data_IF_171970600322
#
_entry.id   IF_171970600322
#
_cell.length_a   1.000
_cell.length_b   1.000
_cell.length_c   1.000
_cell.angle_alpha   90.00
_cell.angle_beta   90.00
_cell.angle_gamma   90.00
#
_symmetry.space_group_name_H-M   'P 1'
#
loop_
_entity.id
_entity.type
_entity.pdbx_description
1 polymer ?
#
# COMPACT_ATOMS: atom_id res chain seq x y z
N UNK A 1 3.94 -9.82 -29.73
CA UNK A 1 5.03 -9.78 -29.22
C UNK A 1 4.00 -7.92 -28.44
N UNK A 2 2.98 -8.02 -27.85
CA UNK A 2 2.54 -6.64 -28.15
C UNK A 2 3.28 -5.80 -27.24
N UNK A 3 3.84 -4.72 -27.53
CA UNK A 3 4.76 -3.98 -26.56
C UNK A 3 4.13 -3.29 -25.52
N UNK A 4 3.71 -3.52 -24.45
CA UNK A 4 3.42 -3.13 -22.92
C UNK A 4 3.86 -1.42 -23.09
N UNK A 5 2.88 -0.43 -24.13
CA UNK A 5 3.70 0.82 -24.15
C UNK A 5 3.67 1.63 -22.69
N UNK A 6 4.69 2.94 -23.05
CA UNK A 6 4.90 3.34 -21.78
C UNK A 6 3.82 4.17 -21.33
N UNK A 7 2.86 3.41 -20.72
CA UNK A 7 1.57 4.35 -20.58
C UNK A 7 1.99 5.37 -19.55
N UNK A 8 1.59 6.72 -20.03
CA UNK A 8 1.19 7.67 -19.46
C UNK A 8 0.08 7.31 -18.14
N UNK A 9 0.40 8.26 -17.35
CA UNK A 9 0.05 8.24 -15.59
C UNK A 9 -1.57 7.64 -15.63
N UNK A 10 -2.18 6.33 -15.95
CA UNK A 10 -3.71 6.32 -15.65
C UNK A 10 -4.04 7.12 -14.72
N UNK A 11 -5.16 7.90 -15.34
CA UNK A 11 -6.16 8.50 -13.96
C UNK A 11 -7.12 7.99 -13.64
N UNK A 12 -7.10 6.60 -14.32
CA UNK A 12 -7.78 5.11 -13.02
C UNK A 12 -7.72 4.63 -12.10
N UNK A 13 -6.37 4.20 -12.46
CA UNK A 13 -5.53 3.59 -11.35
C UNK A 13 -5.00 4.74 -10.06
N UNK A 14 -5.39 5.80 -10.44
CA UNK A 14 -4.92 7.01 -9.46
C UNK A 14 -6.16 7.28 -9.00
N UNK A 15 -7.15 7.19 -9.24
CA UNK A 15 -8.20 7.57 -9.05
C UNK A 15 -8.57 6.67 -7.84
N UNK A 16 -8.93 4.98 -8.30
CA UNK A 16 -9.03 4.03 -7.18
C UNK A 16 -8.23 4.01 -5.85
N UNK A 17 -7.31 4.59 -6.46
CA UNK A 17 -6.29 4.55 -5.42
C UNK A 17 -6.60 6.12 -4.15
N UNK A 18 -7.29 6.98 -4.33
CA UNK A 18 -7.62 8.05 -4.14
C UNK A 18 -9.16 7.50 -3.13
N UNK A 19 -10.18 6.13 -3.88
CA UNK A 19 -11.29 6.01 -3.45
C UNK A 19 -10.87 4.64 -2.50
N UNK A 20 -9.75 3.97 -2.71
CA UNK A 20 -9.66 2.87 -1.28
C UNK A 20 -9.02 3.99 -0.01
N UNK A 21 -8.28 4.70 -0.29
CA UNK A 21 -7.79 5.29 0.74
C UNK A 21 -8.92 6.24 1.84
N UNK A 22 -9.57 6.54 0.70
CA UNK A 22 -10.50 7.44 0.94
C UNK A 22 -11.99 6.32 1.91
N UNK A 23 -11.92 5.37 1.71
CA UNK A 23 -12.50 4.10 2.51
C UNK A 23 -11.94 3.57 3.78
N UNK A 24 -10.43 3.43 3.62
CA UNK A 24 -9.86 3.39 4.87
C UNK A 24 -10.07 4.37 6.17
N UNK A 25 -9.61 5.80 5.46
CA UNK A 25 -9.66 6.52 6.42
C UNK A 25 -11.46 6.83 6.61
N UNK A 26 -12.21 6.65 6.15
CA UNK A 26 -13.69 6.92 6.49
C UNK A 26 -14.09 5.68 7.84
N UNK A 27 -13.54 4.31 7.27
CA UNK A 27 -14.00 3.04 8.16
C UNK A 27 -13.01 3.50 9.40
N UNK A 28 -11.95 3.88 9.82
CA UNK A 28 -11.70 4.69 11.04
C UNK A 28 -12.16 5.28 11.79
N UNK A 29 -12.13 6.24 11.39
CA UNK A 29 -13.21 7.17 12.08
C UNK A 29 -14.25 7.07 11.93
N UNK A 30 -15.47 6.57 10.73
CA UNK A 30 -16.44 6.37 11.07
C UNK A 30 -17.59 4.89 11.51
N UNK A 31 -16.78 3.95 11.00
CA UNK A 31 -16.74 2.62 10.75
C UNK A 31 -17.58 1.78 12.28
N UNK A 32 -16.94 2.22 13.29
CA UNK A 32 -17.11 1.71 14.35
C UNK A 32 -16.62 0.79 15.14
N UNK A 33 -15.33 0.23 14.40
CA UNK A 33 -14.83 -1.29 14.61
C UNK A 33 -14.57 -1.89 13.07
N UNK A 34 -15.30 -1.42 12.21
CA UNK A 34 -15.27 -2.14 10.44
C UNK A 34 -14.08 -1.67 9.86
N UNK A 35 -13.63 -3.00 9.27
CA UNK A 35 -12.34 -2.05 8.30
C UNK A 35 -12.79 -2.44 6.59
N UNK A 36 -12.36 -1.91 6.28
CA UNK A 36 -12.32 -1.93 4.77
C UNK A 36 -11.53 -2.62 4.27
N UNK A 37 -11.83 -2.90 2.59
CA UNK A 37 -10.82 -3.67 1.62
C UNK A 37 -10.19 -2.71 1.22
N UNK A 38 -9.84 -1.06 1.44
CA UNK A 38 -9.05 -0.61 0.72
C UNK A 38 -7.79 -0.51 0.72
N UNK A 39 -7.30 -1.09 1.78
CA UNK A 39 -5.97 -1.82 1.94
C UNK A 39 -5.36 -2.68 1.38
N UNK A 40 -6.37 -4.05 0.75
CA UNK A 40 -5.78 -4.85 -0.16
C UNK A 40 -6.26 -4.25 -1.46
N UNK A 41 -6.89 -3.32 -1.81
CA UNK A 41 -7.01 -2.53 -3.00
C UNK A 41 -5.62 -1.85 -3.40
N UNK A 42 -4.88 -1.44 -2.46
CA UNK A 42 -3.23 -1.17 -2.64
C UNK A 42 -2.27 -2.01 -2.73
N UNK A 43 -2.56 -3.08 -1.84
CA UNK A 43 -1.28 -4.15 -2.35
C UNK A 43 -1.45 -4.56 -3.52
N UNK A 44 -2.85 -4.73 -4.45
CA UNK A 44 -3.03 -5.07 -5.72
C UNK A 44 -2.48 -4.20 -6.29
N UNK A 45 -2.82 -2.55 -6.29
CA UNK A 45 -2.52 -2.34 -7.57
C UNK A 45 -0.97 -1.68 -7.39
N UNK A 46 -0.74 -1.64 -5.86
CA UNK A 46 1.24 -1.49 -5.59
C UNK A 46 2.01 -2.54 -6.56
N UNK A 47 1.58 -4.16 -6.65
CA UNK A 47 2.13 -5.20 -6.62
C UNK A 47 1.96 -5.06 -8.66
N UNK A 48 0.60 -5.07 -9.37
CA UNK A 48 0.26 -4.43 -10.48
C UNK A 48 1.43 -3.38 -11.23
N UNK A 49 1.85 -2.43 -10.63
CA UNK A 49 2.58 -1.16 -11.09
C UNK A 49 4.32 -1.92 -11.10
N UNK A 50 4.54 -2.56 -9.70
CA UNK A 50 6.14 -2.80 -9.62
C UNK A 50 6.05 -4.37 -10.60
N UNK A 51 5.23 -4.74 -10.63
CA UNK A 51 5.65 -5.85 -11.76
C UNK A 51 5.55 -5.89 -12.96
N UNK A 52 4.76 -4.71 -13.89
CA UNK A 52 4.48 -4.08 -14.92
C UNK A 52 5.66 -3.80 -15.24
N UNK A 53 6.79 -3.06 -13.89
CA UNK A 53 7.91 -2.29 -14.16
C UNK A 53 9.21 -3.41 -14.56
N UNK A 54 8.86 -4.50 -13.88
CA UNK A 54 9.81 -5.45 -13.89
C UNK A 54 9.72 -6.36 -15.00
N UNK A 55 8.60 -6.91 -15.48
CA UNK A 55 8.41 -7.43 -16.91
C UNK A 55 9.26 -6.28 -17.58
N UNK A 56 9.50 -5.34 -17.95
CA UNK A 56 10.05 -4.27 -18.57
C UNK A 56 11.26 -4.32 -18.44
N UNK A 57 12.03 -4.55 -17.48
CA UNK A 57 13.49 -4.67 -16.76
C UNK A 57 13.81 -6.34 -17.24
N UNK A 58 13.44 -7.00 -17.21
CA UNK A 58 13.72 -8.69 -17.33
C UNK A 58 13.65 -8.81 -18.97
N UNK A 59 12.71 -8.02 -19.99
CA UNK A 59 13.04 -8.23 -21.44
C UNK A 59 14.15 -7.29 -21.71
N UNK A 60 14.29 -5.81 -21.35
CA UNK A 60 15.50 -5.32 -21.90
C UNK A 60 16.67 -5.76 -21.38
N UNK A 61 16.96 -6.88 -20.54
CA UNK A 61 18.23 -7.46 -19.67
C UNK A 61 18.65 -5.91 -18.58
N UNK A 62 17.70 -5.01 -18.01
CA UNK A 62 18.46 -4.46 -17.56
C UNK A 62 17.66 -3.49 -16.33
N UNK A 63 18.14 -3.32 -15.25
CA UNK A 63 17.95 -3.67 -14.16
C UNK A 63 18.55 -2.94 -13.08
N UNK A 64 18.60 -1.96 -12.55
CA UNK A 64 19.24 -1.67 -11.29
C UNK A 64 19.35 -1.25 -9.65
N UNK A 65 19.01 -1.99 -8.98
CA UNK A 65 18.38 -2.09 -7.13
C UNK A 65 18.34 -0.75 -6.88
N UNK A 66 19.92 -0.45 -6.89
CA UNK A 66 20.04 1.13 -6.22
C UNK A 66 19.14 2.29 -6.20
N UNK A 67 19.27 1.83 -8.32
CA UNK A 67 18.15 2.97 -8.52
C UNK A 67 16.58 3.04 -8.54
N UNK A 68 16.12 1.33 -8.43
CA UNK A 68 15.34 1.47 -8.21
C UNK A 68 14.36 1.72 -6.40
N UNK A 69 15.27 1.03 -5.30
CA UNK A 69 14.87 1.61 -4.61
C UNK A 69 15.00 3.15 -3.99
N UNK A 70 15.88 3.61 -4.38
CA UNK A 70 16.62 5.54 -4.29
C UNK A 70 15.25 5.57 -5.04
N UNK A 71 14.20 5.57 -6.01
CA UNK A 71 13.54 6.19 -6.44
C UNK A 71 12.09 6.01 -5.10
N UNK A 72 11.43 4.45 -5.03
CA UNK A 72 10.84 4.08 -4.42
C UNK A 72 11.07 4.48 -2.83
N UNK A 73 11.81 4.84 -1.95
CA UNK A 73 12.34 4.99 -0.55
C UNK A 73 12.05 6.79 -0.47
N UNK A 74 12.49 7.63 -1.64
CA UNK A 74 12.72 8.77 -1.74
C UNK A 74 11.35 9.41 -1.58
N UNK A 75 10.14 8.47 -2.06
CA UNK A 75 8.67 8.50 -1.67
C UNK A 75 8.22 8.54 -0.34
N UNK A 76 8.27 7.54 -0.09
CA UNK A 76 7.66 6.70 1.03
C UNK A 76 8.94 7.41 2.28
N UNK A 77 9.71 7.38 2.54
CA UNK A 77 9.79 7.53 3.97
C UNK A 77 10.48 8.61 4.19
N UNK A 78 11.03 10.39 3.70
CA UNK A 78 10.53 11.44 4.16
C UNK A 78 9.09 11.85 5.25
N UNK A 79 7.95 11.73 4.00
CA UNK A 79 6.72 11.85 5.11
C UNK A 79 6.64 10.79 6.10
N UNK A 80 6.97 9.57 5.74
CA UNK A 80 6.84 8.60 7.16
C UNK A 80 7.56 8.63 8.67
N UNK A 81 9.15 9.17 7.96
CA UNK A 81 9.61 9.82 9.17
C UNK A 81 9.19 11.11 9.43
N UNK A 82 8.76 11.75 9.19
CA UNK A 82 8.26 12.91 9.60
C UNK A 82 6.96 12.49 10.89
N UNK A 83 5.78 11.96 10.68
CA UNK A 83 4.78 11.44 11.27
C UNK A 83 5.16 10.26 12.31
N UNK A 84 6.21 9.95 12.19
CA UNK A 84 6.78 9.16 13.10
C UNK A 84 7.15 9.69 14.44
N UNK A 85 7.95 10.72 13.40
CA UNK A 85 8.81 11.85 14.71
C UNK A 85 7.52 12.71 15.70
N UNK A 86 6.71 12.86 14.74
CA UNK A 86 5.70 13.91 15.34
C UNK A 86 4.77 12.94 16.26
N UNK A 87 4.54 11.79 15.83
CA UNK A 87 3.95 10.62 16.52
C UNK A 87 4.57 10.71 18.20
N UNK A 88 5.53 10.43 18.12
CA UNK A 88 6.56 10.03 19.20
C UNK A 88 6.82 11.79 19.94
N UNK A 89 6.84 13.20 19.98
CA UNK A 89 7.30 13.82 20.51
C UNK A 89 5.57 14.06 21.17
N UNK A 90 4.33 13.70 20.26
CA UNK A 90 3.25 14.21 20.54
C UNK A 90 2.62 13.26 21.63
N UNK A 91 2.86 11.40 21.64
CA UNK A 91 2.96 10.84 22.34
C UNK A 91 3.58 11.43 23.68
N UNK A 92 4.97 11.32 23.91
CA UNK A 92 5.73 11.77 24.95
C UNK A 92 4.70 12.52 25.78
N UNK A 93 3.89 13.56 25.45
CA UNK A 93 3.44 14.57 26.13
C UNK A 93 1.55 14.18 26.29
N UNK A 94 0.94 13.36 25.46
CA UNK A 94 -0.55 12.97 25.93
C UNK A 94 -0.74 11.70 26.46
N UNK A 95 0.22 10.96 25.96
CA UNK A 95 0.32 9.69 26.73
C UNK A 95 0.75 9.28 28.06
N UNK A 96 0.43 8.25 29.18
CA UNK A 96 0.85 7.81 30.21
C UNK A 96 2.06 7.25 30.10
N UNK A 97 2.77 7.34 30.76
CA UNK A 97 4.26 6.70 30.66
C UNK A 97 4.29 5.50 30.56
N UNK A 98 3.43 4.65 31.46
CA UNK A 98 3.20 3.19 31.35
C UNK A 98 3.20 3.14 29.58
N UNK A 99 2.76 3.92 28.65
CA UNK A 99 2.48 3.37 26.95
C UNK A 99 3.79 3.69 26.26
N UNK A 100 5.16 4.06 26.69
CA UNK A 100 6.04 4.94 26.33
C UNK A 100 7.00 3.88 25.30
N UNK A 101 6.92 2.59 26.21
CA UNK A 101 7.77 1.75 25.79
C UNK A 101 7.11 1.06 24.73
N UNK A 102 5.89 1.26 24.51
CA UNK A 102 5.24 0.18 23.37
C UNK A 102 5.06 1.70 22.28
N UNK A 103 5.18 2.80 22.77
CA UNK A 103 5.43 3.77 21.67
C UNK A 103 6.45 4.14 20.87
N UNK A 104 8.03 4.11 21.94
CA UNK A 104 9.27 3.88 20.98
C UNK A 104 8.97 2.22 20.14
N UNK A 105 8.78 1.60 20.73
CA UNK A 105 8.51 -0.04 19.85
C UNK A 105 8.17 0.05 18.49
N UNK A 106 6.92 0.68 18.59
CA UNK A 106 5.90 1.21 17.52
C UNK A 106 6.91 1.87 16.17
N UNK A 107 7.59 3.11 17.07
CA UNK A 107 8.37 4.03 16.24
C UNK A 107 9.35 3.18 15.78
N UNK A 108 10.36 2.38 16.05
CA UNK A 108 11.33 1.55 16.03
C UNK A 108 10.82 1.00 14.54
N UNK A 109 9.90 0.08 15.02
CA UNK A 109 9.20 -0.88 14.42
C UNK A 109 8.92 -0.64 12.81
N UNK A 110 7.98 0.78 12.67
CA UNK A 110 7.77 1.55 11.88
C UNK A 110 8.64 2.14 10.84
N UNK A 111 9.63 2.66 11.50
CA UNK A 111 11.16 3.19 10.58
C UNK A 111 11.30 2.52 9.92
N UNK A 112 11.69 1.17 9.98
CA UNK A 112 12.30 -0.01 9.23
C UNK A 112 11.69 -0.95 8.43
N UNK A 113 10.09 -0.53 8.68
CA UNK A 113 9.14 -1.80 7.91
C UNK A 113 9.09 -2.48 8.27
N UNK A 114 9.34 -2.63 9.93
CA UNK A 114 8.64 -3.94 10.34
C UNK A 114 7.30 -3.94 11.46
N UNK A 115 6.51 -2.74 10.83
CA UNK A 115 5.66 -2.57 12.55
C UNK A 115 4.95 -3.78 12.49
N UNK A 116 4.60 -4.61 11.28
CA UNK A 116 3.28 -5.77 11.11
C UNK A 116 3.96 -7.32 11.94
N UNK A 117 5.77 -7.23 11.64
CA UNK A 117 6.25 -7.94 12.50
C UNK A 117 6.10 -8.05 13.95
N UNK A 118 6.46 -6.58 14.43
CA UNK A 118 5.76 -6.90 15.65
C UNK A 118 4.53 -6.63 16.23
N UNK A 119 3.56 -6.25 15.55
CA UNK A 119 2.34 -6.27 15.92
C UNK A 119 2.15 -7.77 16.13
N UNK A 120 2.62 -8.42 15.03
CA UNK A 120 2.10 -10.37 14.54
C UNK A 120 2.69 -10.93 16.24
N UNK A 121 3.84 -10.30 16.67
CA UNK A 121 4.51 -10.98 17.84
C UNK A 121 3.83 -10.87 18.78
N UNK A 122 3.06 -9.91 18.98
CA UNK A 122 2.57 -9.50 20.13
C UNK A 122 1.08 -9.67 20.38
N UNK A 123 0.80 -10.31 19.46
CA UNK A 123 -0.82 -10.82 19.31
C UNK A 123 -1.80 -10.11 19.67
N UNK A 124 -1.62 -9.33 19.21
CA UNK A 124 -2.55 -7.85 18.91
C UNK A 124 -3.58 -8.06 18.16
N UNK A 125 -4.85 -8.08 18.66
CA UNK A 125 -5.69 -7.91 17.31
C UNK A 125 -5.58 -6.55 16.79
N UNK A 126 -6.05 -6.75 15.61
CA UNK A 126 -6.41 -5.29 14.75
C UNK A 126 -8.04 -5.03 15.53
N UNK A 127 -8.01 -4.48 16.55
CA UNK A 127 -9.53 -3.63 16.38
C UNK A 127 -9.13 -2.55 16.20
N UNK A 128 -10.23 -2.02 16.18
CA UNK A 128 -10.37 -0.46 15.44
C UNK A 128 -9.94 0.14 16.62
N UNK A 129 -9.40 1.44 16.39
CA UNK A 129 -9.14 2.26 17.60
C UNK A 129 -10.08 2.45 18.60
N UNK A 130 -9.44 1.83 19.94
CA UNK A 130 -9.40 1.87 21.28
C UNK A 130 -8.54 3.07 22.01
N UNK A 131 -9.21 3.14 23.10
CA UNK A 131 -8.05 3.74 24.31
C UNK A 131 -6.47 3.15 24.59
N UNK A 132 -6.45 1.85 23.85
CA UNK A 132 -5.49 0.68 23.87
C UNK A 132 -4.59 1.01 22.66
N UNK A 133 -4.66 1.72 21.65
CA UNK A 133 -4.46 1.08 20.59
C UNK A 133 -3.16 1.65 19.79
N UNK A 134 -2.21 1.43 19.99
CA UNK A 134 -0.79 2.16 19.09
C UNK A 134 -1.19 3.04 17.77
N UNK A 135 -0.63 4.45 18.17
CA UNK A 135 -0.56 5.16 17.32
C UNK A 135 0.04 4.81 16.05
N UNK A 136 0.90 3.83 16.00
CA UNK A 136 1.81 3.31 14.65
C UNK A 136 1.01 2.10 13.83
N UNK A 137 0.11 1.73 14.57
CA UNK A 137 -0.88 0.24 14.50
C UNK A 137 -1.12 0.26 12.57
N UNK A 138 -1.40 1.60 12.35
CA UNK A 138 -2.09 1.52 10.68
C UNK A 138 -0.80 1.58 10.05
N UNK A 139 0.56 1.79 10.82
CA UNK A 139 1.85 1.08 9.74
C UNK A 139 2.11 -0.17 9.38
N UNK A 140 1.45 -1.34 10.14
CA UNK A 140 1.52 -2.90 9.64
C UNK A 140 1.29 -2.74 8.20
N UNK A 141 0.59 -2.17 7.08
CA UNK A 141 0.40 -2.36 5.75
C UNK A 141 1.53 -1.61 4.72
N UNK A 142 1.76 -0.43 5.08
CA UNK A 142 3.27 0.01 4.89
C UNK A 142 4.23 -0.59 4.85
N UNK A 143 4.34 -1.60 6.08
CA UNK A 143 5.29 -2.36 6.47
C UNK A 143 5.68 -3.53 5.44
N UNK A 144 3.83 -4.14 5.54
CA UNK A 144 4.06 -5.17 4.27
C UNK A 144 4.67 -4.88 3.33
N UNK A 145 3.93 -3.34 2.40
CA UNK A 145 4.02 -2.87 1.11
C UNK A 145 5.79 -3.10 0.92
N UNK A 146 6.75 -2.48 2.05
CA UNK A 146 7.63 -1.91 1.81
C UNK A 146 8.81 -3.47 1.42
N UNK A 147 8.20 -4.45 2.55
CA UNK A 147 8.91 -5.16 2.61
C UNK A 147 8.61 -5.63 1.06
N UNK A 148 7.70 -5.91 0.37
CA UNK A 148 6.81 -6.57 -0.58
C UNK A 148 8.00 -5.65 -1.94
N UNK A 149 8.05 -4.11 -1.84
CA UNK A 149 8.79 -2.91 -3.24
C UNK A 149 10.23 -4.01 -2.02
N UNK A 150 10.73 -4.26 -1.39
CA UNK A 150 11.85 -4.96 -1.17
C UNK A 150 11.85 -5.91 -2.06
N UNK A 151 11.65 -6.67 -1.85
CA UNK A 151 11.82 -8.56 -2.05
C UNK A 151 11.33 -8.88 -3.49
N UNK A 152 10.49 -7.95 -4.45
CA UNK A 152 9.84 -7.98 -5.58
C UNK A 152 11.11 -7.46 -6.59
N UNK A 153 11.40 -6.30 -6.43
CA UNK A 153 13.00 -6.36 -7.19
C UNK A 153 13.99 -7.20 -7.36
N UNK A 154 14.11 -7.10 -6.19
CA UNK A 154 14.92 -8.18 -5.81
C UNK A 154 15.07 -9.80 -6.64
N UNK A 155 14.58 -10.23 -6.21
CA UNK A 155 13.24 -11.30 -7.19
C UNK A 155 13.96 -11.30 -8.38
N UNK A 156 13.61 -10.26 -9.43
CA UNK A 156 13.75 -10.01 -10.88
C UNK A 156 15.07 -9.73 -11.22
N UNK A 157 15.88 -8.91 -9.91
CA UNK A 157 17.25 -9.42 -10.44
C UNK A 157 17.93 -10.82 -10.19
N UNK A 158 17.59 -11.00 -9.43
CA UNK A 158 18.35 -12.91 -8.75
C UNK A 158 17.75 -13.29 -10.67
N UNK A 159 16.71 -13.70 -11.26
CA UNK A 159 16.25 -14.12 -12.44
C UNK A 159 16.93 -13.46 -13.08
N UNK A 160 17.45 -11.97 -13.68
CA UNK A 160 18.33 -11.20 -14.60
C UNK A 160 19.79 -11.83 -14.26
N UNK A 161 20.03 -12.10 -13.42
CA UNK A 161 21.73 -12.69 -13.21
C UNK A 161 21.57 -14.35 -13.35
N UNK A 162 20.98 -14.98 -12.72
CA UNK A 162 21.06 -16.01 -12.72
C UNK A 162 20.63 -16.93 -14.06
N UNK A 163 19.95 -16.51 -14.68
CA UNK A 163 19.21 -16.58 -15.96
C UNK A 163 19.88 -15.63 -16.94
N UNK A 164 20.73 -14.87 -17.05
CA UNK A 164 21.34 -13.91 -17.99
C UNK A 164 21.41 -14.58 -19.28
N UNK A 165 21.86 -15.75 -19.57
CA UNK A 165 22.25 -16.14 -21.17
C UNK A 165 20.83 -16.61 -21.72
N UNK A 166 19.77 -16.51 -21.33
CA UNK A 166 18.40 -16.97 -21.74
C UNK A 166 17.71 -15.54 -22.33
N UNK A 167 16.67 -15.76 -23.02
CA UNK A 167 16.08 -14.28 -24.14
C UNK A 167 15.02 -13.88 -22.66
N UNK A 168 14.70 -12.50 -23.30
CA UNK A 168 13.84 -11.70 -22.24
C UNK A 168 12.46 -12.42 -21.44
N UNK A 169 11.75 -12.74 -22.65
CA UNK A 169 10.58 -13.21 -22.65
C UNK A 169 10.53 -14.73 -21.90
N UNK A 170 11.73 -15.57 -21.67
CA UNK A 170 11.71 -17.02 -21.40
C UNK A 170 12.12 -16.81 -19.62
N UNK A 171 12.95 -15.49 -19.72
CA UNK A 171 12.91 -15.00 -17.84
C UNK A 171 11.50 -14.31 -17.28
N UNK A 172 10.90 -13.68 -18.49
CA UNK A 172 9.34 -13.72 -18.03
C UNK A 172 8.67 -14.69 -17.32
N UNK A 173 8.69 -15.68 -17.85
CA UNK A 173 7.69 -16.83 -17.88
C UNK A 173 9.10 -17.41 -16.68
N UNK A 174 9.31 -17.31 -16.26
CA UNK A 174 10.20 -17.88 -15.00
C UNK A 174 9.78 -16.93 -13.85
N UNK A 175 9.50 -15.70 -14.40
CA UNK A 175 8.99 -14.76 -13.25
C UNK A 175 7.59 -15.37 -13.33
N UNK A 176 6.79 -15.15 -14.17
CA UNK A 176 5.56 -15.18 -13.97
C UNK A 176 5.25 -16.56 -13.41
N UNK A 177 5.84 -17.66 -13.67
CA UNK A 177 5.71 -19.23 -12.95
C UNK A 177 6.18 -19.36 -11.29
N UNK A 178 7.22 -18.29 -10.84
CA UNK A 178 7.22 -18.02 -8.94
C UNK A 178 5.78 -17.35 -8.72
N UNK A 179 5.62 -16.21 -9.48
CA UNK A 179 4.16 -15.41 -9.29
C UNK A 179 3.52 -15.88 -8.90
N UNK A 180 3.28 -17.53 -9.65
CA UNK A 180 1.63 -17.94 -10.18
C UNK A 180 2.11 -18.85 -8.56
N UNK A 181 2.85 -19.49 -8.67
CA UNK A 181 3.28 -20.77 -7.19
C UNK A 181 3.09 -19.71 -5.79
N UNK A 182 3.71 -18.71 -5.88
CA UNK A 182 3.84 -18.19 -4.53
C UNK A 182 2.17 -17.09 -4.05
N UNK A 183 1.77 -17.02 -5.17
CA UNK A 183 0.61 -16.24 -5.15
C UNK A 183 -0.58 -17.86 -4.62
N UNK A 184 -0.40 -18.86 -4.78
CA UNK A 184 -0.93 -20.41 -4.23
C UNK A 184 -1.01 -20.44 -3.03
N UNK A 185 0.25 -20.73 -2.59
CA UNK A 185 0.68 -20.97 -1.80
C UNK A 185 0.64 -19.87 -0.23
N UNK A 186 0.38 -18.50 -0.66
CA UNK A 186 -0.08 -17.87 0.24
C UNK A 186 -1.27 -17.86 0.23
N UNK A 187 -2.28 -17.91 -0.88
CA UNK A 187 -3.46 -18.18 -0.46
C UNK A 187 -3.92 -19.48 0.36
N UNK A 188 -3.52 -20.55 0.21
CA UNK A 188 -3.48 -21.80 0.79
C UNK A 188 -3.02 -21.30 1.82
N UNK A 189 -1.83 -20.92 2.43
CA UNK A 189 -1.03 -20.22 4.12
C UNK A 189 -2.09 -19.60 4.76
N UNK A 190 -2.61 -18.40 4.26
CA UNK A 190 -3.63 -17.49 4.48
C UNK A 190 -5.29 -17.78 5.12
N UNK A 191 -5.48 -18.85 4.33
CA UNK A 191 -6.42 -19.50 4.64
C UNK A 191 -6.63 -20.58 5.91
N UNK A 192 -5.45 -21.18 5.71
CA UNK A 192 -4.92 -21.98 7.18
C UNK A 192 -5.09 -20.95 8.56
N UNK A 193 -3.98 -20.08 8.09
CA UNK A 193 -3.45 -19.16 9.18
C UNK A 193 -4.76 -18.20 9.74
N UNK A 194 -5.55 -18.06 9.01
CA UNK A 194 -6.92 -17.21 9.74
C UNK A 194 -7.69 -18.32 10.46
N UNK A 195 -7.86 -19.14 10.38
CA UNK A 195 -8.39 -20.46 11.00
C UNK A 195 -7.69 -20.98 12.21
N UNK A 196 -6.40 -20.63 12.75
CA UNK A 196 -5.87 -20.88 13.67
C UNK A 196 -5.33 -20.01 14.23
N UNK A 197 -5.31 -18.67 13.71
CA UNK A 197 -4.42 -17.32 14.48
C UNK A 197 -5.08 -16.25 13.74
N UNK A 198 -6.09 -15.59 13.59
CA UNK A 198 -6.60 -14.73 12.62
C UNK A 198 -5.68 -13.34 12.96
N UNK A 199 -5.34 -13.01 14.29
CA UNK A 199 -4.80 -11.38 14.65
C UNK A 199 -3.12 -11.79 13.65
N UNK A 200 -2.09 -12.92 13.84
CA UNK A 200 -1.17 -13.09 13.30
C UNK A 200 -1.16 -13.19 11.79
N UNK A 201 -2.55 -13.74 11.20
CA UNK A 201 -2.62 -13.99 9.64
C UNK A 201 -2.82 -12.55 9.15
N UNK A 202 -3.51 -11.36 9.80
CA UNK A 202 -3.99 -10.14 9.45
C UNK A 202 -2.65 -9.11 9.14
N UNK A 203 -1.43 -9.47 10.03
CA UNK A 203 -0.43 -8.79 10.23
C UNK A 203 0.79 -9.38 9.15
N UNK A 204 0.89 -10.90 8.83
CA UNK A 204 1.61 -11.59 8.39
C UNK A 204 1.90 -11.35 7.07
N UNK A 205 2.98 -10.71 6.63
CA UNK A 205 2.93 -10.49 4.99
C UNK A 205 2.99 -11.67 4.15
N UNK A 206 3.38 -13.21 4.48
CA UNK A 206 3.19 -14.10 4.15
C UNK A 206 1.55 -14.62 4.03
N UNK A 207 1.35 -14.41 4.76
CA UNK A 207 -0.28 -14.72 4.64
C UNK A 207 -1.08 -13.36 3.31
N UNK A 208 -1.02 -12.78 3.53
CA UNK A 208 -0.70 -11.51 2.39
C UNK A 208 -0.06 -11.39 1.18
N UNK A 209 0.75 -12.08 0.84
CA UNK A 209 1.62 -12.10 -0.46
C UNK A 209 0.30 -12.16 -1.58
N UNK A 210 -0.49 -13.24 -1.45
CA UNK A 210 -1.27 -13.71 -2.64
C UNK A 210 -1.72 -12.56 -2.98
N UNK A 211 -2.21 -11.00 -2.10
CA UNK A 211 -3.10 -10.23 -2.89
C UNK A 211 -1.90 -9.10 -3.38
N UNK A 212 -1.13 -9.08 -3.13
CA UNK A 212 0.19 -8.72 -3.88
C UNK A 212 -0.18 -9.75 -5.11
N UNK A 213 -0.45 -10.76 -5.50
CA UNK A 213 0.32 -12.01 -6.13
C UNK A 213 -0.94 -11.70 -7.31
N UNK A 214 -2.24 -11.07 -6.99
CA UNK A 214 -3.14 -10.74 -7.77
C UNK A 214 -2.92 -9.94 -8.62
N UNK A 215 -2.14 -8.56 -7.78
CA UNK A 215 -1.81 -7.34 -9.18
C UNK A 215 -0.82 -7.88 -9.41
N UNK A 216 -0.21 -8.93 -8.98
CA UNK A 216 1.23 -8.99 -9.95
C UNK A 216 1.16 -9.74 -11.35
N UNK A 217 -0.19 -11.33 -11.19
CA UNK A 217 -0.71 -11.81 -12.09
C UNK A 217 -1.37 -11.07 -13.34
N UNK A 218 -2.06 -10.24 -12.47
CA UNK A 218 -2.96 -9.36 -13.85
C UNK A 218 -1.60 -8.57 -14.66
N UNK A 219 -0.71 -7.87 -14.07
CA UNK A 219 0.12 -7.55 -14.87
C UNK A 219 0.43 -8.58 -15.96
N UNK A 220 0.75 -9.91 -16.06
CA UNK A 220 1.31 -10.85 -16.72
C UNK A 220 0.32 -10.98 -17.66
N UNK A 221 -1.30 -10.83 -17.62
CA UNK A 221 -2.42 -11.35 -18.35
C UNK A 221 -2.81 -10.36 -19.02
N UNK A 222 -2.40 -8.86 -18.71
CA UNK A 222 -2.90 -7.37 -19.08
C UNK A 222 -3.00 -7.81 -20.82
N UNK A 223 -1.86 -8.03 -21.58
CA UNK A 223 -1.75 -8.05 -22.57
C UNK A 223 -2.53 -8.90 -23.52
N UNK A 224 -2.96 -9.74 -22.75
CA UNK A 224 -4.12 -11.29 -23.42
C UNK A 224 -5.57 -10.68 -23.53
N UNK A 225 -5.64 -9.46 -22.62
CA UNK A 225 -7.16 -8.56 -22.59
C UNK A 225 -7.27 -7.72 -23.61
N UNK A 226 -6.63 -6.93 -23.80
CA UNK A 226 -6.27 -5.68 -25.09
C UNK A 226 -7.53 -6.33 -25.75
N UNK A 227 -7.76 -7.27 -26.22
CA UNK A 227 -8.71 -8.10 -27.81
C UNK A 227 -9.87 -8.10 -27.05
N UNK A 228 -10.60 -8.48 -25.71
CA UNK A 228 -11.92 -8.22 -25.58
C UNK A 228 -12.61 -6.75 -25.42
N UNK A 229 -14.06 -6.90 -25.75
CA UNK A 229 -14.40 -5.81 -26.19
C UNK A 229 -14.84 -5.03 -24.99
N UNK A 230 -14.92 -3.60 -25.36
CA UNK A 230 -14.40 -2.56 -24.41
C UNK A 230 -15.80 -2.25 -23.61
N UNK A 231 -17.30 -2.41 -23.70
CA UNK A 231 -18.19 -2.11 -23.52
C UNK A 231 -17.96 -3.44 -22.57
N UNK A 232 -17.38 -4.56 -22.76
CA UNK A 232 -17.92 -5.47 -21.41
C UNK A 232 -16.62 -5.22 -20.21
N UNK A 233 -15.68 -4.99 -20.38
CA UNK A 233 -14.43 -4.50 -19.60
C UNK A 233 -14.92 -3.38 -19.14
N UNK A 234 -15.55 -2.67 -19.43
CA UNK A 234 -15.98 -1.42 -19.30
C UNK A 234 -17.11 -1.69 -18.02
N UNK A 235 -17.80 -2.17 -18.54
CA UNK A 235 -18.80 -3.34 -17.22
C UNK A 235 -18.10 -4.07 -16.15
N UNK A 236 -17.14 -4.63 -16.12
CA UNK A 236 -16.69 -5.21 -15.06
C UNK A 236 -15.68 -4.28 -14.29
N UNK A 237 -15.43 -3.35 -14.80
CA UNK A 237 -14.53 -2.15 -13.98
C UNK A 237 -15.84 -1.42 -13.08
N UNK A 238 -17.19 -1.52 -14.19
CA UNK A 238 -17.86 -0.94 -12.48
C UNK A 238 -18.28 -1.81 -11.20
N UNK A 239 -18.74 -3.02 -11.85
CA UNK A 239 -18.72 -4.60 -11.25
C UNK A 239 -17.69 -4.23 -10.01
N UNK A 240 -16.29 -4.08 -10.42
CA UNK A 240 -14.80 -4.05 -9.47
C UNK A 240 -15.11 -3.01 -8.22
N UNK A 241 -15.62 -1.18 -9.03
CA UNK A 241 -16.09 -0.47 -8.25
C UNK A 241 -17.38 -1.00 -7.13
N UNK A 242 -18.14 -1.54 -7.37
CA UNK A 242 -19.04 -2.07 -6.44
C UNK A 242 -18.83 -2.97 -5.91
N UNK A 243 -17.81 -4.12 -5.89
CA UNK A 243 -16.68 -4.69 -4.53
C UNK A 243 -16.11 -4.10 -3.99
N UNK A 244 -15.77 -3.31 -4.70
CA UNK A 244 -14.08 -2.15 -3.59
C UNK A 244 -15.72 -1.63 -2.83
N UNK A 245 -16.27 -0.77 -3.02
CA UNK A 245 -17.04 -0.25 -2.17
C UNK A 245 -18.07 -0.84 -1.05
N UNK A 246 -18.43 -2.57 -1.78
CA UNK A 246 -19.58 -2.83 -0.63
C UNK A 246 -18.38 -3.67 0.44
N UNK A 247 -17.43 -3.89 0.04
CA UNK A 247 -15.90 -4.83 1.18
C UNK A 247 -16.53 -4.45 2.40
N UNK A 248 -16.46 -2.95 2.72
CA UNK A 248 -16.28 -2.66 3.93
C UNK A 248 -17.81 -2.73 4.82
N UNK A 249 -19.03 -2.79 4.17
CA UNK A 249 -20.39 -2.68 4.79
C UNK A 249 -20.78 -4.32 4.90
N UNK A 250 -20.34 -5.25 3.98
CA UNK A 250 -20.79 -6.76 4.12
C UNK A 250 -19.89 -7.71 4.48
N UNK A 251 -19.05 -7.34 4.96
CA UNK A 251 -17.58 -8.17 5.09
C UNK A 251 -17.01 -7.48 6.16
N UNK A 252 -16.55 -8.25 7.43
CA UNK A 252 -15.87 -7.67 8.73
C UNK A 252 -14.55 -8.05 8.32
N UNK A 253 -13.85 -7.49 8.22
CA UNK A 253 -12.63 -7.48 7.85
C UNK A 253 -11.57 -7.71 8.45
N UNK A 254 -12.17 -7.31 9.55
CA UNK A 254 -11.00 -7.57 10.66
C UNK A 254 -11.01 -8.78 11.40
N UNK A 255 -11.81 -10.07 11.27
CA UNK A 255 -12.00 -11.32 11.74
C UNK A 255 -11.92 -11.96 10.57
N UNK A 256 -11.93 -11.31 9.43
CA UNK A 256 -11.75 -12.40 8.02
C UNK A 256 -10.75 -12.18 7.30
N UNK A 257 -10.37 -11.22 7.28
CA UNK A 257 -9.20 -10.95 6.56
C UNK A 257 -7.89 -11.51 7.22
N UNK A 258 -6.89 -11.63 6.22
CA UNK A 258 -6.66 -11.80 4.79
C UNK A 258 -7.73 -13.42 4.10
N UNK A 259 -8.64 -13.76 4.60
CA UNK A 259 -8.83 -15.29 4.36
C UNK A 259 -9.51 -15.30 3.09
N UNK A 260 -10.54 -16.25 2.77
CA UNK A 260 -11.04 -15.98 1.10
C UNK A 260 -11.91 -15.16 1.25
N UNK A 261 -12.50 -14.10 2.19
CA UNK A 261 -13.51 -13.52 2.10
C UNK A 261 -12.49 -11.53 1.22
N UNK A 262 -11.23 -11.64 1.30
CA UNK A 262 -10.59 -10.43 1.01
C UNK A 262 -10.58 -10.95 -0.73
N UNK A 263 -11.09 -12.05 -1.05
CA UNK A 263 -10.90 -12.23 -2.78
C UNK A 263 -12.09 -10.88 -3.26
N UNK A 264 -12.83 -10.60 -2.43
CA UNK A 264 -13.76 -9.65 -2.67
C UNK A 264 -13.74 -8.51 -3.23
N UNK A 265 -13.03 -7.44 -2.33
CA UNK A 265 -12.22 -6.32 -2.45
C UNK A 265 -10.97 -6.33 -3.37
N UNK A 266 -9.88 -7.75 -3.78
CA UNK A 266 -8.97 -8.29 -4.41
C UNK A 266 -9.75 -8.36 -5.90
N UNK A 267 -10.50 -8.87 -5.98
CA UNK A 267 -11.51 -8.93 -7.55
C UNK A 267 -11.69 -7.91 -7.95
N UNK A 268 -11.95 -7.21 -7.03
CA UNK A 268 -12.33 -5.48 -7.29
C UNK A 268 -11.22 -4.78 -8.09
N UNK A 269 -10.76 -4.69 -6.82
CA UNK A 269 -9.36 -3.95 -7.93
C UNK A 269 -8.80 -4.35 -9.41
N UNK A 270 -8.67 -6.13 -9.07
CA UNK A 270 -8.05 -6.36 -10.20
C UNK A 270 -9.55 -6.16 -11.72
N UNK A 271 -10.58 -6.28 -11.33
CA UNK A 271 -11.59 -5.63 -12.17
C UNK A 271 -11.01 -4.88 -12.91
N UNK A 272 -11.05 -3.42 -12.01
CA UNK A 272 -10.85 -1.90 -12.64
C UNK A 272 -9.54 -2.37 -13.28
N UNK A 273 -8.57 -2.78 -12.68
CA UNK A 273 -7.27 -2.51 -13.55
C UNK A 273 -7.34 -2.88 -14.84
N UNK A 274 -7.86 -4.15 -15.38
CA UNK A 274 -8.46 -4.96 -16.28
C UNK A 274 -8.90 -3.72 -17.20
N UNK A 275 -10.68 -3.12 -16.42
CA UNK A 275 -11.33 -1.79 -17.20
C UNK A 275 -10.07 -0.51 -17.74
N UNK A 276 -9.47 -0.35 -16.54
CA UNK A 276 -8.32 0.53 -16.95
C UNK A 276 -7.19 0.53 -17.93
N UNK A 277 -6.79 -0.50 -18.23
CA UNK A 277 -5.67 -0.96 -18.70
C UNK A 277 -6.15 -1.08 -20.50
N UNK A 278 -7.48 -2.06 -20.76
CA UNK A 278 -7.61 -2.17 -22.09
C UNK A 278 -8.31 -0.89 -22.57
N UNK A 279 -8.94 -0.04 -21.97
CA UNK A 279 -9.80 1.40 -22.22
C UNK A 279 -11.17 1.32 -22.10
N UNK A 280 -11.30 0.15 -21.53
CA UNK A 280 -13.31 -0.02 -21.31
C UNK A 280 -13.65 0.84 -20.41
N UNK A 281 -12.87 1.45 -19.85
CA UNK A 281 -13.77 2.67 -18.44
C UNK A 281 -13.70 3.70 -19.30
N UNK A 282 -13.15 3.64 -20.12
CA UNK A 282 -13.54 5.34 -21.12
C UNK A 282 -14.80 4.95 -21.41
N UNK A 283 -15.18 4.33 -22.07
CA UNK A 283 -16.55 3.42 -22.99
C UNK A 283 -17.73 4.04 -22.08
N UNK A 284 -17.54 3.60 -20.50
CA UNK A 284 -18.85 3.59 -19.34
C UNK A 284 -18.50 4.17 -18.64
N UNK A 285 -17.96 5.49 -18.62
CA UNK A 285 -17.81 6.50 -18.02
C UNK A 285 -17.10 6.61 -16.49
N UNK A 286 -16.25 5.66 -16.62
CA UNK A 286 -15.50 5.11 -15.36
C UNK A 286 -14.98 6.35 -14.73
N UNK A 287 -13.77 6.23 -16.14
CA UNK A 287 -12.37 7.26 -16.67
C UNK A 287 -13.30 8.84 -15.59
N UNK A 288 -14.56 9.16 -16.11
CA UNK A 288 -14.96 10.11 -15.54
C UNK A 288 -15.11 10.38 -14.15
N UNK A 289 -15.69 9.52 -13.72
CA UNK A 289 -15.93 9.41 -12.25
C UNK A 289 -14.49 9.18 -11.15
N UNK A 290 -13.47 8.53 -11.49
CA UNK A 290 -11.96 8.24 -11.05
C UNK A 290 -11.04 9.49 -11.33
N UNK A 291 -11.63 10.13 -12.50
CA UNK A 291 -10.74 11.57 -12.79
C UNK A 291 -11.53 12.57 -12.05
N UNK A 292 -12.32 12.28 -11.22
CA UNK A 292 -12.64 13.80 -10.66
C UNK A 292 -12.17 14.20 -9.93
N UNK A 293 -12.13 15.80 -9.66
CA UNK A 293 -10.92 16.41 -9.30
C UNK A 293 -10.76 16.23 -7.92
N UNK A 294 -11.73 15.86 -6.68
CA UNK A 294 -11.95 15.92 -5.30
C UNK A 294 -10.66 14.35 -5.18
N UNK A 295 -11.12 13.87 -6.05
CA UNK A 295 -11.05 12.00 -5.84
C UNK A 295 -9.36 12.31 -5.84
N UNK A 296 -8.88 12.86 -7.74
CA UNK A 296 -7.60 13.09 -7.66
C UNK A 296 -6.89 13.90 -6.70
N UNK A 297 -7.29 14.98 -6.30
CA UNK A 297 -6.78 15.86 -5.54
C UNK A 297 -6.71 14.69 -3.82
N UNK A 298 -7.58 13.68 -3.68
CA UNK A 298 -7.46 13.45 -2.52
C UNK A 298 -6.30 12.02 -2.54
N UNK A 299 -5.86 11.33 -4.13
CA UNK A 299 -5.26 10.63 -4.47
C UNK A 299 -3.27 10.62 -4.47
N UNK A 300 -3.31 12.21 -4.91
CA UNK A 300 -2.31 12.49 -4.52
C UNK A 300 -1.85 13.00 -3.50
N UNK A 301 -2.45 13.28 -2.12
CA UNK A 301 -2.03 12.91 -1.15
C UNK A 301 -2.68 11.97 -0.22
N UNK A 302 -2.76 10.83 -0.74
CA UNK A 302 -3.47 9.62 -0.04
C UNK A 302 -2.65 9.02 0.70
N UNK A 303 -1.17 9.11 0.74
CA UNK A 303 0.20 8.53 1.36
C UNK A 303 0.01 9.37 2.77
N UNK A 304 0.26 10.50 2.25
CA UNK A 304 0.09 11.49 3.81
C UNK A 304 -0.88 11.69 4.35
N UNK A 305 -2.14 11.29 3.83
CA UNK A 305 -3.40 11.62 4.53
C UNK A 305 -3.45 9.71 5.38
N UNK A 306 -2.82 9.02 4.62
CA UNK A 306 -2.72 7.88 5.41
C UNK A 306 -1.79 7.94 6.53
N UNK A 307 -0.87 8.55 6.48
CA UNK A 307 -0.03 8.87 7.62
C UNK A 307 -0.47 9.81 9.06
N UNK A 308 -0.96 10.22 8.30
CA UNK A 308 -1.56 11.18 9.85
C UNK A 308 -2.85 10.61 10.27
N UNK A 309 -3.81 10.52 9.58
CA UNK A 309 -5.18 9.96 10.22
C UNK A 309 -5.22 9.44 11.34
N UNK A 310 -4.71 8.39 11.71
CA UNK A 310 -4.43 7.55 12.63
C UNK A 310 -4.06 7.58 14.01
N UNK A 311 -2.82 8.34 14.03
CA UNK A 311 -2.02 9.14 14.97
C UNK A 311 -2.96 9.66 16.02
N UNK A 312 -3.50 10.57 15.40
CA UNK A 312 -4.32 11.72 15.20
C UNK A 312 -5.47 11.26 15.91
N UNK A 313 -6.40 10.17 15.39
CA UNK A 313 -7.36 9.57 16.13
C UNK A 313 -7.21 8.95 17.13
N UNK A 314 -5.88 8.28 17.66
CA UNK A 314 -6.00 7.51 18.75
C UNK A 314 -5.43 9.04 19.79
N UNK A 315 -5.03 10.25 19.63
CA UNK A 315 -4.27 10.91 20.47
C UNK A 315 -5.67 11.64 21.04
N UNK A 316 -6.84 11.92 19.78
CA UNK A 316 -7.80 12.52 20.39
C UNK A 316 -8.32 11.61 21.06
N UNK A 317 -8.84 9.83 21.37
CA UNK A 317 -9.18 9.02 21.56
C UNK A 317 -8.78 8.98 23.37
N UNK A 318 -7.46 8.86 23.67
CA UNK A 318 -6.67 9.09 24.82
C UNK A 318 -6.82 10.18 25.36
N UNK A 319 -6.91 11.55 24.73
CA UNK A 319 -7.29 13.35 25.81
C UNK A 319 -8.47 12.72 26.18
N UNK A 320 -9.71 12.05 25.36
CA UNK A 320 -10.84 12.29 25.61
C UNK A 320 -11.26 11.07 26.32
N UNK A 321 -10.77 9.93 26.70
CA UNK A 321 -10.93 9.21 27.35
C UNK A 321 -11.78 8.29 26.98
N UNK A 322 -11.98 8.10 25.51
CA UNK A 322 -13.29 7.42 25.11
C UNK A 322 -12.75 6.38 23.59
N UNK A 323 -13.55 5.43 24.23
CA UNK A 323 -13.45 3.92 22.56
C UNK A 323 -13.83 4.22 21.90
N UNK A 324 -14.54 5.12 21.60
CA UNK A 324 -14.83 5.85 19.96
C UNK A 324 -14.95 7.33 19.70
N UNK A 325 -14.89 7.55 18.74
CA UNK A 325 -15.21 8.94 18.36
C UNK A 325 -16.53 9.31 17.47
N UNK A 326 -17.01 10.37 18.44
CA UNK A 326 -18.50 11.09 18.05
C UNK A 326 -18.64 11.86 16.55
N UNK A 327 -19.24 11.99 15.52
CA UNK A 327 -19.13 12.71 14.34
C UNK A 327 -18.15 14.41 14.39
N UNK A 328 -18.58 15.00 15.55
CA UNK A 328 -17.85 16.29 15.25
C UNK A 328 -16.64 15.92 15.67
N UNK A 329 -16.36 15.10 16.13
CA UNK A 329 -15.05 14.46 16.56
C UNK A 329 -13.73 14.25 15.27
N UNK A 330 -14.66 12.98 14.70
CA UNK A 330 -14.16 12.56 13.48
C UNK A 330 -14.48 13.40 12.03
N UNK A 331 -14.48 14.52 12.50
CA UNK A 331 -14.75 15.71 11.55
C UNK A 331 -13.49 16.68 11.63
N UNK A 332 -13.20 17.11 12.94
CA UNK A 332 -12.13 17.57 13.38
C UNK A 332 -11.03 16.93 13.08
N UNK A 333 -10.72 15.34 13.59
CA UNK A 333 -9.37 14.45 12.85
C UNK A 333 -9.29 14.49 11.30
N UNK A 334 -10.17 14.28 10.76
CA UNK A 334 -10.12 14.70 9.25
C UNK A 334 -9.96 15.78 8.73
N UNK A 335 -10.15 16.98 9.01
CA UNK A 335 -9.56 18.40 8.76
C UNK A 335 -8.32 18.71 9.27
N UNK A 336 -7.82 17.88 10.34
CA UNK A 336 -6.07 18.10 10.70
C UNK A 336 -5.70 17.35 9.94
N UNK A 337 -6.04 15.76 10.06
CA UNK A 337 -5.31 14.95 8.90
C UNK A 337 -5.13 16.06 7.11
N UNK A 338 -5.92 16.48 6.56
CA UNK A 338 -6.26 16.78 5.46
C UNK A 338 -5.12 18.38 5.42
N UNK A 339 -5.06 18.87 6.49
CA UNK A 339 -4.31 19.81 6.53
C UNK A 339 -2.94 19.50 6.70
N UNK A 340 -3.12 19.06 7.47
CA UNK A 340 -1.53 17.84 7.60
C UNK A 340 -0.90 16.97 6.54
N UNK A 341 -1.93 16.61 5.56
CA UNK A 341 -1.42 15.53 4.62
C UNK A 341 -1.02 16.68 3.29
N UNK A 342 -1.87 17.80 3.50
CA UNK A 342 -1.38 18.97 2.35
C UNK A 342 0.02 20.01 2.54
N UNK A 343 0.30 20.15 3.79
CA UNK A 343 1.37 20.18 4.30
C UNK A 343 2.81 19.42 3.75
N UNK A 344 2.79 18.40 4.39
CA UNK A 344 3.37 17.28 3.96
C UNK A 344 3.49 16.60 2.42
N UNK A 345 2.84 16.82 2.03
CA UNK A 345 2.82 16.63 0.78
C UNK A 345 3.93 17.64 -0.07
N UNK A 346 3.46 18.68 0.23
CA UNK A 346 3.87 20.29 -0.48
C UNK A 346 5.44 20.67 0.25
N UNK A 347 5.57 20.17 1.34
CA UNK A 347 6.81 21.24 2.05
C UNK A 347 7.56 19.79 2.32
N UNK A 348 7.35 17.98 2.01
CA UNK A 348 8.30 17.21 2.24
C UNK A 348 8.23 16.38 1.59
N UNK A 349 6.99 15.73 0.85
CA UNK A 349 6.78 14.95 -0.28
C UNK A 349 7.69 15.37 -1.60
N UNK A 350 6.96 16.24 -2.12
CA UNK A 350 7.04 17.07 -3.25
C UNK A 350 8.42 17.57 -3.55
N UNK A 351 9.39 18.06 -2.24
CA UNK A 351 10.81 18.27 -2.27
C UNK A 351 11.64 17.26 -2.44
N UNK A 352 11.39 16.33 -1.75
CA UNK A 352 12.61 14.84 -1.79
C UNK A 352 12.35 14.72 -3.03
N UNK A 353 10.85 14.14 -3.41
CA UNK A 353 11.12 13.19 -4.59
C UNK A 353 11.65 14.08 -5.80
N UNK A 354 11.72 15.52 -6.18
CA UNK A 354 12.61 16.35 -7.11
C UNK A 354 13.68 16.36 -6.80
N UNK A 355 14.43 16.67 -5.70
CA UNK A 355 15.67 15.91 -4.82
C UNK A 355 16.10 14.70 -5.65
N UNK A 356 15.55 13.92 -5.24
CA UNK A 356 15.79 12.51 -5.44
C UNK A 356 16.23 12.28 -7.27
N UNK A 357 15.09 13.07 -7.86
CA UNK A 357 15.24 12.72 -9.49
C UNK A 357 16.69 13.03 -9.58
N UNK A 358 16.40 14.03 -9.28
CA UNK A 358 18.40 14.60 -9.69
C UNK A 358 19.32 13.85 -9.30
N UNK A 359 19.52 13.19 -7.87
CA UNK A 359 20.32 12.52 -7.30
C UNK A 359 20.10 11.30 -8.59
N UNK A 360 19.02 10.50 -8.49
CA UNK A 360 18.88 9.12 -9.72
C UNK A 360 19.59 9.59 -11.18
N UNK A 361 19.85 10.74 -11.15
CA UNK A 361 20.63 11.13 -13.06
C UNK A 361 21.75 10.02 -13.20
N UNK A 362 22.62 9.90 -11.91
CA UNK A 362 24.07 9.15 -11.61
C UNK A 362 23.79 7.77 -10.65
N UNK A 363 25.25 6.63 -11.41
CA UNK A 363 24.86 5.69 -10.65
C UNK A 363 25.32 5.94 -8.87
N UNK A 364 26.49 7.55 -8.48
CA UNK A 364 27.04 7.13 -7.65
C UNK A 364 25.88 8.23 -6.70
N UNK A 365 25.01 9.18 -7.81
CA UNK A 365 23.89 9.68 -7.03
C UNK A 365 22.78 8.92 -5.89
N UNK A 366 22.35 8.04 -7.16
CA UNK A 366 21.66 7.04 -6.67
C UNK A 366 22.23 6.09 -5.02
N UNK A 367 23.56 6.14 -5.14
CA UNK A 367 23.95 4.87 -4.37
C UNK A 367 23.90 5.90 -3.02
N UNK A 368 24.03 7.13 -2.89
CA UNK A 368 24.11 8.68 -2.24
C UNK A 368 22.59 8.60 -0.96
N UNK A 369 21.88 8.86 -1.99
CA UNK A 369 20.48 9.07 -1.76
C UNK A 369 20.02 7.53 -0.82
N UNK A 370 20.27 6.67 -1.59
CA UNK A 370 19.83 5.31 -0.66
C UNK A 370 20.54 5.00 0.31
N UNK A 371 21.67 5.59 0.54
CA UNK A 371 22.40 5.23 2.04
C UNK A 371 21.60 6.53 3.15
N UNK A 372 21.39 7.85 2.45
CA UNK A 372 20.83 8.64 3.42
C UNK A 372 19.29 8.80 3.96
N UNK A 373 18.58 7.45 3.02
CA UNK A 373 17.41 7.15 3.67
C UNK A 373 17.78 6.08 4.28
N UNK A 374 18.48 5.18 4.26
CA UNK A 374 18.45 4.05 5.17
C UNK A 374 19.49 4.99 6.72
N UNK A 375 20.31 5.68 6.48
CA UNK A 375 21.02 6.64 7.72
C UNK A 375 19.75 7.14 8.52
N UNK A 376 18.80 7.81 7.76
CA UNK A 376 17.90 8.50 8.16
C UNK A 376 16.62 7.67 8.92
N UNK A 377 16.21 6.34 8.25
CA UNK A 377 16.05 5.38 8.72
C UNK A 377 16.30 5.05 10.65
N UNK A 378 17.55 4.59 10.12
CA UNK A 378 18.10 3.70 11.09
C UNK A 378 18.01 5.17 12.50
N UNK A 379 18.43 5.68 11.86
CA UNK A 379 18.84 6.83 12.66
C UNK A 379 17.22 7.22 13.75
N UNK A 380 16.48 7.48 13.33
CA UNK A 380 15.13 7.26 14.04
C UNK A 380 14.40 6.01 14.47
N UNK A 381 15.21 4.86 13.99
CA UNK A 381 14.95 3.45 15.39
C UNK A 381 15.72 3.35 16.16
N UNK A 382 16.86 4.66 16.60
CA UNK A 382 17.69 4.58 17.41
C UNK A 382 17.88 5.18 18.45
N UNK A 383 15.95 6.50 18.01
CA UNK A 383 15.62 6.72 19.18
C UNK A 383 14.72 6.32 20.29
#
# INVERSE_FOLDING_TARGET
>A
PGQLSSRAFSHEIHGVRGLALTMVVAFHLFGQGRVSGGVDVFLVISAYLMTGSMIRSLQSGKLSLVRRYGKTFSRLLPPALLTIVFTVVVGLMILPRSRWLGLFEGAQASSVFMENVYLGTAGLTYEAAGDSASPFQHFWSLSAQGQFLILWPLLAFLILKLFSRISGDTRVRIFFGFTLVATGASFLYALLLVGIDQPVAYYSLWARMWEFGAGALAAFIMPWLQSLRKLFVGALGWMGITLILSSGFLIDGATKFPGAWALWPVMGAVLVLVSADTGGAIDVGLTRVLSWKPIAWLANRGYALYLWHWPLLVYFLSVKGQASIGYLGAAAVLAASLILSELSTRYVSAPAVRGANGALTSPAGSGKLLAILIAAAVGVAAL
#
